data_IF_279260511045
#
_entry.id   IF_279260511045
#
_cell.length_a   1.000
_cell.length_b   1.000
_cell.length_c   1.000
_cell.angle_alpha   90.00
_cell.angle_beta   90.00
_cell.angle_gamma   90.00
#
_symmetry.space_group_name_H-M   'P 1'
#
loop_
_entity.id
_entity.type
_entity.pdbx_description
1 polymer ?
#
# COMPACT_ATOMS: atom_id res chain seq x y z
N UNK A 1 -0.38 17.82 31.57
CA UNK A 1 -1.68 17.84 30.31
C UNK A 1 -0.96 17.42 29.14
N UNK A 2 -0.72 16.49 28.77
CA UNK A 2 0.22 16.49 27.60
C UNK A 2 -0.97 16.81 26.67
N UNK A 3 -0.28 17.14 25.58
CA UNK A 3 -0.57 17.82 24.09
C UNK A 3 -0.87 16.36 22.98
N UNK A 4 -2.06 16.27 22.14
CA UNK A 4 -2.09 15.47 20.99
C UNK A 4 -0.79 15.06 20.58
N UNK A 5 0.37 15.48 20.37
CA UNK A 5 1.05 15.20 19.46
C UNK A 5 2.62 14.34 20.72
N UNK A 6 2.07 14.24 21.82
CA UNK A 6 2.76 13.74 23.04
C UNK A 6 3.05 12.17 23.41
N UNK A 7 1.50 11.51 22.71
CA UNK A 7 1.54 10.20 22.71
C UNK A 7 2.06 9.36 21.69
N UNK A 8 2.48 9.96 20.24
CA UNK A 8 3.04 9.19 19.52
C UNK A 8 4.38 8.91 19.66
N UNK A 9 5.36 10.43 20.22
CA UNK A 9 6.28 10.81 20.65
C UNK A 9 6.97 9.98 21.70
N UNK A 10 5.65 9.65 22.93
CA UNK A 10 6.33 8.28 23.93
C UNK A 10 6.37 7.21 23.22
N UNK A 11 5.13 6.89 22.86
CA UNK A 11 5.27 5.55 22.29
C UNK A 11 6.59 5.28 21.52
N UNK A 12 7.15 6.12 20.56
CA UNK A 12 8.35 5.48 19.93
C UNK A 12 9.88 5.89 20.85
N UNK A 13 9.64 6.49 21.97
CA UNK A 13 10.53 6.20 23.18
C UNK A 13 10.78 5.23 23.65
N UNK A 14 9.76 4.70 24.48
CA UNK A 14 9.60 3.34 24.77
C UNK A 14 9.57 2.16 24.18
N UNK A 15 9.10 2.46 22.90
CA UNK A 15 9.30 0.95 21.93
C UNK A 15 10.97 0.86 21.15
N UNK A 16 12.05 2.21 21.44
CA UNK A 16 13.36 2.63 21.31
C UNK A 16 13.83 1.52 21.98
N UNK A 17 13.57 1.32 23.41
CA UNK A 17 13.98 0.54 24.57
C UNK A 17 13.34 -0.19 24.66
N UNK A 18 12.34 -0.89 24.29
CA UNK A 18 11.86 -2.54 24.34
C UNK A 18 12.66 -2.92 22.81
N UNK A 19 12.97 -2.09 21.98
CA UNK A 19 13.59 -2.77 20.47
C UNK A 19 15.18 -3.18 21.50
N UNK A 20 15.72 -2.66 21.98
CA UNK A 20 17.20 -2.89 22.00
C UNK A 20 17.16 -3.76 23.51
N UNK A 21 15.97 -4.15 24.12
CA UNK A 21 15.94 -5.41 25.20
C UNK A 21 16.04 -6.45 24.05
N UNK A 22 14.82 -6.43 23.41
CA UNK A 22 14.66 -7.43 22.80
C UNK A 22 15.89 -8.04 21.59
N UNK A 23 16.51 -7.18 21.06
CA UNK A 23 17.82 -7.20 20.18
C UNK A 23 18.97 -7.57 21.27
N UNK A 24 18.74 -7.06 22.51
CA UNK A 24 20.56 -7.98 23.03
C UNK A 24 20.26 -9.20 23.61
N UNK A 25 18.42 -9.52 23.87
CA UNK A 25 18.13 -11.12 24.26
C UNK A 25 18.37 -12.17 23.71
N UNK A 26 17.93 -11.80 22.15
CA UNK A 26 17.96 -12.46 21.33
C UNK A 26 18.25 -12.28 19.92
N UNK A 27 19.10 -11.28 19.61
CA UNK A 27 19.62 -10.96 18.34
C UNK A 27 18.58 -9.80 17.65
N UNK A 28 19.26 -9.16 16.80
CA UNK A 28 18.56 -8.55 15.97
C UNK A 28 17.36 -9.20 14.58
N UNK A 29 17.54 -10.52 14.60
CA UNK A 29 16.22 -10.70 14.32
C UNK A 29 15.25 -11.71 14.67
N UNK A 30 15.30 -11.53 15.79
CA UNK A 30 14.78 -12.51 16.96
C UNK A 30 13.25 -11.99 17.13
N UNK A 31 12.14 -13.08 16.16
CA UNK A 31 10.69 -12.78 16.52
C UNK A 31 10.35 -11.40 16.99
N UNK A 32 10.53 -11.27 18.32
CA UNK A 32 10.45 -9.94 19.30
C UNK A 32 11.16 -8.93 18.90
N UNK A 33 12.16 -8.94 18.72
CA UNK A 33 12.81 -7.84 18.15
C UNK A 33 12.41 -7.25 17.03
N UNK A 34 12.18 -8.13 15.86
CA UNK A 34 11.18 -7.33 14.25
C UNK A 34 10.13 -7.22 14.82
N UNK A 35 8.89 -7.69 16.06
CA UNK A 35 7.54 -7.41 16.22
C UNK A 35 7.80 -5.59 16.81
N UNK A 36 8.56 -5.46 17.60
CA UNK A 36 9.19 -4.11 18.58
C UNK A 36 9.60 -3.22 17.19
N UNK A 37 10.34 -3.49 15.90
CA UNK A 37 10.62 -2.59 15.12
C UNK A 37 9.51 -2.11 14.25
N UNK A 38 8.35 -2.97 14.13
CA UNK A 38 7.58 -2.93 13.37
C UNK A 38 6.49 -2.00 13.95
N UNK A 39 6.41 -2.24 15.12
CA UNK A 39 5.56 -1.26 16.04
C UNK A 39 6.56 0.18 16.12
N UNK A 40 7.37 0.20 16.20
CA UNK A 40 8.21 1.36 16.19
C UNK A 40 8.03 2.18 15.15
N UNK A 41 8.23 1.35 13.56
CA UNK A 41 7.67 2.02 12.22
C UNK A 41 6.58 2.85 11.87
N UNK A 42 5.58 2.26 12.88
CA UNK A 42 4.17 2.38 12.93
C UNK A 42 4.00 4.15 13.40
N UNK A 43 4.26 3.65 15.11
CA UNK A 43 4.47 4.91 15.36
C UNK A 43 5.32 6.24 14.83
N UNK A 44 6.29 5.94 14.43
CA UNK A 44 7.44 6.60 13.80
C UNK A 44 6.40 7.67 12.89
N UNK A 45 5.88 6.54 12.15
CA UNK A 45 5.17 7.46 11.03
C UNK A 45 3.45 8.37 11.53
N UNK A 46 2.97 7.83 12.63
CA UNK A 46 2.07 8.29 13.40
C UNK A 46 2.64 9.62 13.90
N UNK A 47 3.93 9.88 14.30
CA UNK A 47 4.64 11.13 14.98
C UNK A 47 5.08 12.00 13.52
N UNK A 48 4.87 11.69 12.56
CA UNK A 48 5.51 12.22 11.28
C UNK A 48 7.25 12.07 11.29
N UNK A 49 7.19 10.92 11.12
CA UNK A 49 8.40 10.72 11.17
C UNK A 49 8.84 9.85 9.80
N UNK A 50 8.34 9.98 8.92
CA UNK A 50 8.52 8.64 7.52
C UNK A 50 9.59 8.11 7.63
N UNK A 51 10.44 9.29 7.13
CA UNK A 51 11.81 8.60 6.69
C UNK A 51 13.27 8.36 8.11
N UNK A 52 12.72 8.44 8.94
CA UNK A 52 13.42 7.52 10.12
C UNK A 52 12.59 6.07 10.29
N UNK A 53 11.41 5.78 9.96
CA UNK A 53 10.74 4.50 9.97
C UNK A 53 11.18 3.51 8.65
N UNK A 54 11.65 4.53 7.51
CA UNK A 54 12.36 3.73 6.70
C UNK A 54 13.59 3.29 7.05
N UNK A 55 14.63 4.07 7.41
CA UNK A 55 15.78 3.69 7.74
C UNK A 55 15.55 2.93 8.79
N UNK A 56 14.94 2.74 9.94
CA UNK A 56 14.54 1.74 10.62
C UNK A 56 13.86 0.15 10.05
N UNK A 57 13.47 0.28 8.63
CA UNK A 57 13.31 -1.00 8.00
C UNK A 57 14.38 -1.06 6.75
N UNK A 58 14.85 -0.52 6.46
CA UNK A 58 16.10 -0.57 5.49
C UNK A 58 17.19 -1.45 6.30
N UNK A 59 17.54 -0.74 7.70
CA UNK A 59 18.55 -1.54 8.59
C UNK A 59 17.88 -3.35 9.06
N UNK A 60 16.94 -3.17 8.77
CA UNK A 60 16.16 -4.55 8.93
C UNK A 60 16.44 -5.70 7.43
N UNK A 61 16.10 -4.99 6.35
CA UNK A 61 16.33 -5.61 4.97
C UNK A 61 17.93 -6.03 4.90
N UNK A 62 19.11 -5.12 5.20
CA UNK A 62 20.14 -5.09 4.65
C UNK A 62 20.33 -6.82 5.83
N UNK A 63 20.25 -6.79 7.02
CA UNK A 63 20.19 -8.62 7.81
C UNK A 63 19.65 -9.67 7.49
N UNK A 64 18.25 -9.20 7.38
CA UNK A 64 17.57 -10.31 6.66
C UNK A 64 18.26 -10.85 5.16
N UNK A 65 18.57 -9.71 4.27
CA UNK A 65 19.82 -10.33 2.79
C UNK A 65 20.35 -11.00 3.51
N UNK A 66 21.53 -10.64 4.28
CA UNK A 66 22.40 -11.29 4.76
C UNK A 66 22.11 -12.79 5.86
N UNK A 67 21.08 -12.59 6.05
CA UNK A 67 21.34 -14.23 7.14
C UNK A 67 19.88 -15.20 6.21
N UNK A 68 19.16 -14.76 5.06
CA UNK A 68 18.13 -15.33 4.96
C UNK A 68 18.16 -15.71 3.26
N UNK A 69 17.63 -16.75 2.92
CA UNK A 69 17.58 -16.78 1.31
C UNK A 69 16.57 -15.63 0.72
N UNK A 70 16.58 -15.66 -0.54
CA UNK A 70 15.87 -14.72 -1.48
C UNK A 70 14.44 -15.22 -1.16
N UNK A 71 13.64 -14.45 -1.23
CA UNK A 71 11.94 -14.69 -1.32
C UNK A 71 11.49 -15.50 0.29
N UNK A 72 12.35 -15.16 1.37
CA UNK A 72 12.02 -15.65 2.42
C UNK A 72 10.96 -14.97 2.92
N UNK A 73 9.80 -15.50 3.66
CA UNK A 73 8.52 -14.67 3.80
C UNK A 73 8.72 -13.53 4.68
N UNK A 74 9.52 -13.56 5.77
CA UNK A 74 9.96 -12.44 6.28
C UNK A 74 10.70 -11.55 5.69
N UNK A 75 11.47 -11.55 4.72
CA UNK A 75 11.84 -10.54 3.71
C UNK A 75 10.99 -9.83 2.76
N UNK A 76 10.24 -10.70 2.59
CA UNK A 76 9.19 -10.24 1.54
C UNK A 76 7.87 -9.12 2.64
N UNK A 77 7.68 -9.54 4.12
CA UNK A 77 6.60 -8.69 4.68
C UNK A 77 7.72 -7.81 5.04
N UNK A 78 8.80 -7.63 5.67
CA UNK A 78 9.80 -6.19 5.70
C UNK A 78 9.30 -5.41 4.47
N UNK A 79 9.83 -5.79 2.93
CA UNK A 79 9.59 -4.82 2.02
C UNK A 79 7.97 -4.24 1.66
N UNK A 80 6.87 -5.15 2.05
CA UNK A 80 5.80 -4.62 1.99
C UNK A 80 5.36 -3.52 2.98
N UNK A 81 6.10 -3.73 4.61
CA UNK A 81 6.12 -2.65 4.95
C UNK A 81 6.49 -1.23 4.83
N UNK A 82 7.61 -1.36 3.63
CA UNK A 82 8.51 -0.20 3.43
C UNK A 82 7.36 0.71 2.39
N UNK A 83 7.13 -0.50 1.57
CA UNK A 83 5.84 0.06 0.56
C UNK A 83 4.73 0.66 1.44
N UNK A 84 4.13 0.50 1.94
CA UNK A 84 3.43 0.71 3.23
C UNK A 84 3.65 2.40 3.93
N UNK A 85 4.58 2.41 4.08
CA UNK A 85 5.42 3.23 5.10
C UNK A 85 5.48 3.75 3.78
N UNK A 86 5.67 4.37 2.65
CA UNK A 86 5.82 4.88 1.35
C UNK A 86 4.56 6.10 1.25
N UNK A 87 3.75 4.89 0.91
CA UNK A 87 2.48 4.94 0.86
C UNK A 87 1.72 6.22 1.75
N UNK A 88 1.86 5.92 2.52
CA UNK A 88 1.44 6.77 3.97
C UNK A 88 2.19 8.35 4.23
N UNK A 89 3.02 8.32 3.85
CA UNK A 89 3.87 9.71 3.72
C UNK A 89 3.94 10.01 2.27
N UNK A 90 3.08 9.74 1.36
CA UNK A 90 2.85 10.27 0.19
C UNK A 90 3.69 10.13 -0.82
N UNK A 91 4.74 9.14 -0.70
CA UNK A 91 5.43 8.61 -1.80
C UNK A 91 4.48 6.93 -2.58
N UNK A 92 3.47 7.91 -3.33
CA UNK A 92 3.04 6.80 -3.88
C UNK A 92 3.98 5.99 -5.00
N UNK A 93 4.13 6.41 -5.70
CA UNK A 93 5.32 5.75 -7.06
C UNK A 93 5.98 5.11 -6.32
N UNK A 94 7.35 5.50 -5.65
CA UNK A 94 7.82 4.36 -4.57
C UNK A 94 7.75 3.09 -4.07
N UNK A 95 6.06 3.33 -3.42
CA UNK A 95 5.39 1.90 -3.10
C UNK A 95 5.01 0.95 -4.43
N UNK A 96 4.39 1.71 -5.29
CA UNK A 96 4.23 0.76 -6.69
C UNK A 96 5.46 0.09 -6.96
N UNK A 97 6.39 0.63 -6.82
CA UNK A 97 7.86 0.04 -7.20
C UNK A 97 8.30 -0.94 -6.23
N UNK A 98 8.24 -0.93 -4.65
CA UNK A 98 8.82 -1.86 -3.67
C UNK A 98 7.30 -3.12 -3.85
N UNK A 99 6.17 -2.71 -4.27
CA UNK A 99 5.07 -3.71 -4.21
C UNK A 99 5.07 -4.52 -5.57
N UNK A 100 5.85 -4.15 -6.51
CA UNK A 100 5.90 -4.93 -7.71
C UNK A 100 7.60 -5.56 -7.98
N UNK A 101 8.69 -5.01 -7.34
CA UNK A 101 9.53 -5.72 -6.77
C UNK A 101 9.30 -7.00 -5.79
N UNK A 102 8.65 -6.86 -4.52
CA UNK A 102 8.09 -7.70 -3.37
C UNK A 102 7.16 -9.37 -4.59
N UNK A 103 6.61 -8.48 -5.43
CA UNK A 103 5.67 -9.45 -6.19
C UNK A 103 6.70 -10.39 -6.94
N UNK A 104 7.40 -9.59 -7.62
CA UNK A 104 8.04 -10.66 -8.67
C UNK A 104 9.15 -12.14 -7.82
N UNK A 105 9.10 -11.55 -6.69
CA UNK A 105 9.84 -12.06 -5.32
C UNK A 105 9.13 -13.40 -5.14
N UNK A 106 7.63 -13.57 -4.95
CA UNK A 106 6.46 -14.54 -4.62
C UNK A 106 7.28 -15.54 -5.56
N UNK A 107 7.80 -16.23 -5.40
CA UNK A 107 7.53 -18.00 -5.92
C UNK A 107 6.58 -18.69 -6.74
N UNK A 108 6.78 -18.47 -8.17
CA UNK A 108 5.51 -19.27 -9.17
C UNK A 108 5.27 -20.51 -8.58
N UNK A 109 3.97 -21.27 -8.42
CA UNK A 109 3.87 -22.36 -8.23
C UNK A 109 4.06 -22.85 -6.62
N UNK A 110 4.31 -22.04 -5.67
CA UNK A 110 4.61 -22.55 -4.33
C UNK A 110 3.15 -22.61 -3.55
N UNK A 111 2.12 -23.15 -4.11
CA UNK A 111 0.53 -23.65 -3.25
C UNK A 111 0.14 -22.83 -3.12
N UNK A 112 -1.25 -22.79 -2.24
CA UNK A 112 -2.22 -21.71 -2.59
C UNK A 112 -1.49 -20.72 -1.29
N UNK A 113 -1.09 -21.17 -0.33
CA UNK A 113 -0.33 -19.75 0.31
C UNK A 113 0.46 -18.74 -0.46
N UNK A 114 1.44 -18.68 -1.43
CA UNK A 114 2.35 -18.36 -1.91
C UNK A 114 1.09 -17.19 -3.02
N UNK A 115 -0.33 -17.93 -3.82
CA UNK A 115 -0.95 -17.79 -4.34
C UNK A 115 -1.84 -16.49 -3.17
N UNK A 116 -2.17 -16.93 -2.23
CA UNK A 116 -2.53 -15.98 -1.49
C UNK A 116 -1.59 -14.42 -0.99
N UNK A 117 -0.57 -14.87 -0.96
CA UNK A 117 0.18 -13.90 -0.69
C UNK A 117 0.47 -12.85 -2.19
N UNK A 118 1.04 -13.45 -3.30
CA UNK A 118 1.02 -12.67 -4.42
C UNK A 118 -0.38 -12.03 -4.80
N UNK A 119 -1.43 -12.18 -4.34
CA UNK A 119 -2.63 -11.61 -4.29
C UNK A 119 -3.43 -10.44 -3.71
N UNK A 120 -2.64 -10.38 -2.02
CA UNK A 120 -2.40 -9.76 -1.29
C UNK A 120 -1.89 -8.28 -2.05
N UNK A 121 -0.59 -8.77 -2.35
CA UNK A 121 0.75 -7.35 -3.43
C UNK A 121 -0.06 -7.41 -4.10
N UNK A 122 -0.88 -7.88 -5.32
CA UNK A 122 -1.29 -7.26 -6.63
C UNK A 122 -2.60 -6.20 -5.82
N UNK A 123 -3.16 -6.31 -4.95
CA UNK A 123 -4.18 -5.54 -4.50
C UNK A 123 -3.50 -4.29 -4.00
N UNK A 124 -2.40 -4.50 -3.20
CA UNK A 124 -1.61 -3.40 -3.07
C UNK A 124 -0.99 -2.37 -3.88
N UNK A 125 -0.69 -3.12 -4.98
CA UNK A 125 0.00 -2.49 -6.19
C UNK A 125 -1.00 -1.69 -6.96
N UNK A 126 -2.83 -2.07 -6.86
CA UNK A 126 -3.67 -1.25 -7.58
C UNK A 126 -4.27 -0.17 -6.97
N UNK A 127 -4.20 -0.11 -5.53
CA UNK A 127 -4.33 0.95 -4.80
C UNK A 127 -3.04 1.66 -4.72
N UNK A 128 -1.81 1.48 -4.63
CA UNK A 128 -0.80 2.48 -5.02
C UNK A 128 -0.91 3.37 -5.86
N UNK A 129 -0.91 2.41 -7.41
CA UNK A 129 -1.74 3.32 -8.41
C UNK A 129 -2.61 4.44 -8.46
N UNK A 130 -3.74 4.06 -7.80
CA UNK A 130 -4.98 5.27 -7.51
C UNK A 130 -4.45 6.04 -6.90
N UNK A 131 -3.25 6.13 -5.39
CA UNK A 131 -2.80 7.02 -4.56
C UNK A 131 -1.86 7.84 -5.88
N UNK A 132 -1.31 6.96 -6.79
CA UNK A 132 0.10 7.83 -7.38
C UNK A 132 -1.27 8.72 -8.63
N UNK A 133 -2.33 8.52 -8.52
CA UNK A 133 -2.99 9.32 -9.30
C UNK A 133 -3.10 8.92 -10.67
N UNK A 134 -2.65 7.62 -11.57
CA UNK A 134 -2.23 6.81 -12.65
C UNK A 134 -3.85 5.74 -12.19
N UNK A 135 -4.62 6.41 -12.73
CA UNK A 135 -5.72 6.01 -13.27
C UNK A 135 -5.70 4.19 -14.27
N UNK A 136 -4.79 5.03 -15.36
CA UNK A 136 -4.46 3.80 -16.41
C UNK A 136 -3.87 2.34 -15.88
N UNK A 137 -2.72 2.85 -15.63
CA UNK A 137 -2.01 1.90 -14.62
C UNK A 137 -2.77 0.98 -13.34
N UNK A 138 -3.74 1.81 -12.71
CA UNK A 138 -4.81 1.31 -11.73
C UNK A 138 -5.62 0.59 -12.36
N UNK A 139 -6.40 0.45 -13.49
CA UNK A 139 -7.05 -0.38 -14.56
C UNK A 139 -6.70 -1.30 -14.68
N UNK A 140 -5.01 -1.39 -15.36
CA UNK A 140 -4.37 -2.39 -15.88
C UNK A 140 -3.69 -3.57 -14.77
N UNK A 141 -3.77 -3.09 -13.34
CA UNK A 141 -3.43 -3.84 -12.24
C UNK A 141 -4.70 -4.02 -11.20
N UNK A 142 -5.92 -3.75 -11.51
CA UNK A 142 -7.26 -4.19 -11.01
C UNK A 142 -7.70 -5.25 -11.85
N UNK A 143 -7.42 -5.68 -13.29
CA UNK A 143 -7.56 -6.58 -14.37
C UNK A 143 -6.64 -7.76 -13.91
N UNK A 144 -5.24 -7.51 -14.00
CA UNK A 144 -4.44 -8.64 -13.59
C UNK A 144 -5.10 -9.12 -12.04
N UNK A 145 -5.02 -8.43 -10.98
CA UNK A 145 -6.15 -9.14 -10.18
C UNK A 145 -7.33 -9.55 -10.11
N UNK A 146 -8.05 -9.27 -11.33
CA UNK A 146 -9.50 -10.11 -11.18
C UNK A 146 -8.96 -11.43 -12.14
N UNK A 147 -8.09 -11.21 -12.73
CA UNK A 147 -8.07 -12.91 -13.45
C UNK A 147 -7.09 -13.64 -12.78
N UNK A 148 -6.48 -12.88 -11.61
CA UNK A 148 -5.38 -13.87 -10.63
C UNK A 148 -6.77 -14.61 -9.66
N UNK A 149 -7.53 -14.16 -9.41
CA UNK A 149 -8.37 -14.02 -8.44
C UNK A 149 -9.52 -15.31 -9.15
N UNK A 150 -9.73 -14.88 -10.23
CA UNK A 150 -10.71 -15.86 -10.99
C UNK A 150 -9.97 -17.17 -11.39
N UNK A 151 -8.94 -17.47 -10.94
CA UNK A 151 -7.77 -18.40 -11.41
C UNK A 151 -8.12 -19.31 -10.49
N UNK A 152 -7.48 -18.55 -8.92
CA UNK A 152 -7.18 -19.18 -7.74
C UNK A 152 -8.45 -19.13 -6.93
N UNK A 153 -9.43 -18.60 -7.22
CA UNK A 153 -10.60 -18.46 -6.55
C UNK A 153 -11.69 -17.89 -7.22
N UNK A 154 -12.75 -18.71 -7.77
CA UNK A 154 -13.67 -18.69 -8.59
C UNK A 154 -15.08 -17.57 -8.04
N UNK A 155 -15.20 -16.91 -9.12
CA UNK A 155 -16.19 -15.87 -8.48
C UNK A 155 -16.23 -15.16 -7.18
N UNK A 156 -14.89 -14.76 -7.34
CA UNK A 156 -14.24 -13.65 -6.17
C UNK A 156 -13.68 -12.58 -6.82
N UNK A 157 -13.87 -12.35 -8.17
CA UNK A 157 -13.28 -11.37 -8.85
C UNK A 157 -14.08 -10.33 -9.08
N UNK A 158 -15.31 -10.29 -8.57
CA UNK A 158 -16.60 -8.85 -8.92
C UNK A 158 -15.82 -7.27 -8.20
N UNK A 159 -15.65 -7.60 -6.80
CA UNK A 159 -14.68 -6.43 -6.72
C UNK A 159 -13.78 -5.52 -7.05
N UNK A 160 -12.98 -6.51 -7.96
CA UNK A 160 -11.98 -5.85 -8.56
C UNK A 160 -11.64 -5.48 -9.94
N UNK A 161 -13.14 -6.36 -10.98
CA UNK A 161 -13.77 -5.85 -11.85
C UNK A 161 -14.55 -4.48 -11.66
N UNK A 162 -15.06 -4.18 -11.00
CA UNK A 162 -15.78 -3.00 -9.86
C UNK A 162 -14.34 -1.74 -10.09
N UNK A 163 -13.85 -2.18 -9.30
CA UNK A 163 -12.65 -1.18 -9.78
C UNK A 163 -11.80 -0.95 -10.64
N UNK A 164 -11.96 -1.45 -11.44
CA UNK A 164 -11.70 -1.76 -13.14
C UNK A 164 -12.41 -0.34 -13.66
N UNK A 165 -13.82 -0.69 -13.66
CA UNK A 165 -15.02 -0.35 -14.08
C UNK A 165 -14.82 1.67 -13.59
N UNK A 166 -14.39 1.50 -12.29
CA UNK A 166 -14.24 3.14 -11.91
C UNK A 166 -12.88 3.76 -12.67
N UNK A 167 -11.94 3.35 -11.93
CA UNK A 167 -10.96 3.86 -13.14
C UNK A 167 -10.84 3.94 -14.67
N UNK A 168 -11.64 3.07 -15.30
CA UNK A 168 -11.48 3.56 -16.60
C UNK A 168 -12.61 4.80 -16.90
N UNK A 169 -13.47 4.83 -15.99
CA UNK A 169 -14.44 5.74 -16.26
C UNK A 169 -13.49 6.96 -15.79
N UNK A 170 -12.84 7.29 -14.73
CA UNK A 170 -11.68 7.97 -14.27
C UNK A 170 -10.83 9.00 -15.22
N UNK A 171 -10.47 7.26 -16.07
CA UNK A 171 -9.68 8.01 -17.34
C UNK A 171 -10.16 8.60 -18.77
N UNK A 172 -11.33 7.62 -18.73
CA UNK A 172 -11.91 8.48 -19.64
C UNK A 172 -12.99 9.85 -19.61
N UNK A 173 -13.05 10.44 -18.50
CA UNK A 173 -13.47 11.53 -17.91
C UNK A 173 -12.13 12.53 -18.04
N UNK A 174 -10.77 12.03 -18.01
CA UNK A 174 -9.22 13.04 -18.31
C UNK A 174 -9.01 13.41 -19.41
N UNK A 175 -9.45 12.06 -20.40
CA UNK A 175 -9.20 12.09 -21.83
C UNK A 175 -10.52 13.01 -22.60
N UNK A 176 -11.49 12.80 -22.14
CA UNK A 176 -12.36 14.21 -22.30
C UNK A 176 -12.56 15.68 -22.20
N UNK A 177 -12.04 15.69 -20.96
CA UNK A 177 -12.11 17.30 -20.39
C UNK A 177 -10.56 17.30 -19.92
N UNK A 178 -9.85 18.28 -20.54
CA UNK A 178 -8.96 19.41 -20.38
C UNK A 178 -8.70 19.92 -18.97
N UNK A 179 -10.26 20.24 -18.65
CA UNK A 179 -10.33 21.27 -17.21
C UNK A 179 -11.30 20.51 -16.26
N UNK A 180 -11.01 19.19 -15.79
CA UNK A 180 -12.45 19.11 -14.68
C UNK A 180 -11.10 19.37 -14.14
N UNK A 181 -11.77 20.04 -12.51
CA UNK A 181 -10.91 20.73 -11.37
C UNK A 181 -10.66 19.17 -10.45
N UNK A 182 -9.28 19.18 -9.92
CA UNK A 182 -9.23 18.42 -9.30
C UNK A 182 -10.42 17.93 -8.02
N UNK A 183 -10.89 18.28 -7.08
CA UNK A 183 -12.11 18.09 -6.31
C UNK A 183 -12.93 17.90 -6.90
N UNK A 184 -13.33 17.34 -8.20
CA UNK A 184 -14.37 16.58 -8.68
C UNK A 184 -13.95 14.77 -8.47
N UNK A 185 -12.70 14.89 -8.66
CA UNK A 185 -12.31 13.51 -8.47
C UNK A 185 -11.78 12.63 -7.20
N UNK A 186 -11.52 14.11 -6.30
CA UNK A 186 -11.15 13.95 -5.11
C UNK A 186 -12.68 13.19 -3.95
N UNK A 187 -13.78 13.48 -4.61
CA UNK A 187 -14.98 13.60 -3.87
C UNK A 187 -15.23 12.05 -4.95
N UNK A 188 -15.22 11.58 -5.61
CA UNK A 188 -14.90 10.36 -6.04
C UNK A 188 -14.33 9.12 -5.15
N UNK A 189 -13.29 9.23 -4.42
CA UNK A 189 -13.14 8.40 -3.71
C UNK A 189 -13.32 8.19 -2.41
N UNK A 190 -14.50 9.07 -2.01
CA UNK A 190 -15.24 8.87 -0.60
C UNK A 190 -16.51 8.37 -0.35
N UNK A 191 -17.19 8.45 -1.73
CA UNK A 191 -17.92 7.75 -1.31
C UNK A 191 -18.93 7.20 -2.81
N UNK A 192 -19.98 6.10 -2.73
CA UNK A 192 -20.33 5.22 -4.05
C UNK A 192 -21.45 5.89 -5.07
N UNK A 193 -21.02 5.17 -6.26
CA UNK A 193 -22.19 5.62 -7.55
C UNK A 193 -23.06 6.56 -7.06
N UNK A 194 -23.82 6.79 -6.32
CA UNK A 194 -24.50 7.52 -6.23
C UNK A 194 -24.06 9.24 -6.34
N UNK A 195 -22.76 9.84 -5.80
CA UNK A 195 -22.35 10.94 -5.56
C UNK A 195 -21.90 10.82 -7.36
N UNK A 196 -21.34 9.84 -7.97
CA UNK A 196 -21.03 9.92 -9.28
C UNK A 196 -22.01 10.36 -10.38
N UNK A 197 -23.18 9.87 -10.43
CA UNK A 197 -24.52 10.53 -10.71
C UNK A 197 -24.61 11.46 -10.84
N UNK A 198 -24.06 12.61 -9.43
CA UNK A 198 -24.66 13.67 -9.23
C UNK A 198 -23.73 14.42 -9.83
N UNK A 199 -22.83 14.12 -9.80
CA UNK A 199 -21.45 14.79 -10.01
C UNK A 199 -21.40 14.77 -11.77
N UNK A 200 -21.35 14.22 -12.38
CA UNK A 200 -21.40 13.58 -13.54
C UNK A 200 -22.83 14.74 -14.33
N UNK A 201 -24.07 14.84 -13.47
CA UNK A 201 -25.09 15.93 -13.77
C UNK A 201 -24.81 17.02 -14.14
N UNK A 202 -23.74 17.26 -12.65
CA UNK A 202 -23.57 18.86 -12.33
C UNK A 202 -22.49 19.01 -12.99
N UNK A 203 -21.50 18.23 -13.58
CA UNK A 203 -20.56 18.71 -15.26
C UNK A 203 -20.85 19.10 -16.13
N UNK A 204 -22.04 17.91 -16.58
CA UNK A 204 -22.71 18.09 -18.14
C UNK A 204 -23.20 19.53 -18.03
N UNK A 205 -24.23 19.97 -16.72
CA UNK A 205 -24.74 21.34 -16.55
C UNK A 205 -23.92 22.79 -17.04
N UNK A 206 -22.53 21.81 -16.34
CA UNK A 206 -21.72 23.69 -16.18
C UNK A 206 -21.29 23.48 -17.31
N UNK A 207 -20.72 22.61 -18.70
CA UNK A 207 -19.65 22.43 -19.63
C UNK A 207 -20.80 22.20 -20.79
N UNK A 208 -21.65 21.84 -20.87
CA UNK A 208 -23.18 21.85 -21.78
C UNK A 208 -22.82 20.90 -23.12
N UNK A 209 -22.34 19.47 -22.20
CA UNK A 209 -21.95 18.35 -23.28
C UNK A 209 -23.18 17.63 -23.33
#
# INVERSE_FOLDING_TARGET
MFGPGDVPRQAVEGLRRVLDAEVRAGGPLAVKAVKARFRLVHWLVADGRPDEALAVLAELLDRQREALPAGADALLDTRLRVGDVRLLAGDARGAVDDFRAALAEVPDGAGPAASRKALAIRRRVAHALEAARDPAGSADAWDQLADALETAEPGKAAAARQHVQVQDVLLQTRLAHVRVPGWFFNRFHGTDRADFVAALADLHRRTGA
#
